data_IF_884371245240
#
_entry.id   IF_884371245240
#
_cell.length_a   1.000
_cell.length_b   1.000
_cell.length_c   1.000
_cell.angle_alpha   90.00
_cell.angle_beta   90.00
_cell.angle_gamma   90.00
#
_symmetry.space_group_name_H-M   'P 1'
#
loop_
_entity.id
_entity.type
_entity.pdbx_description
1 polymer ?
#
# COMPACT_ATOMS: atom_id res chain seq x y z
N UNK A 1 -0.32 -6.08 1.41
CA UNK A 1 -0.75 -5.78 -0.22
C UNK A 1 -2.23 -6.52 0.57
N UNK A 2 -3.30 -5.31 -0.45
CA UNK A 2 -4.88 -5.33 0.40
C UNK A 2 -5.67 -5.27 -1.03
N UNK A 3 -6.51 -6.24 -1.11
CA UNK A 3 -8.18 -5.76 -1.92
C UNK A 3 -8.91 -6.35 -1.39
N UNK A 4 -10.15 -6.33 -1.87
CA UNK A 4 -11.44 -6.58 -1.22
C UNK A 4 -11.95 -8.07 -2.01
N UNK A 5 -12.28 -8.69 -0.70
CA UNK A 5 -12.70 -10.27 -0.92
C UNK A 5 -13.69 -10.08 -2.35
N UNK A 6 -13.27 -11.44 -3.07
CA UNK A 6 -14.48 -11.53 -4.36
C UNK A 6 -13.71 -10.66 -5.58
N UNK A 7 -12.66 -9.69 -5.65
CA UNK A 7 -12.60 -9.24 -6.84
C UNK A 7 -11.39 -9.72 -7.34
N UNK A 8 -10.65 -10.36 -6.53
CA UNK A 8 -9.55 -10.70 -6.69
C UNK A 8 -9.23 -11.71 -8.19
N UNK A 9 -10.29 -12.08 -9.08
CA UNK A 9 -10.64 -12.58 -10.12
C UNK A 9 -9.94 -12.32 -11.48
N UNK A 10 -10.19 -11.11 -11.22
CA UNK A 10 -9.67 -10.22 -12.35
C UNK A 10 -8.45 -9.39 -12.58
N UNK A 11 -7.56 -8.62 -13.18
CA UNK A 11 -6.24 -8.38 -13.49
C UNK A 11 -6.56 -7.05 -13.38
N UNK A 12 -7.20 -6.22 -11.64
CA UNK A 12 -6.89 -5.30 -11.39
C UNK A 12 -5.51 -4.38 -11.28
N UNK A 13 -5.66 -2.71 -11.36
CA UNK A 13 -4.63 -2.12 -11.43
C UNK A 13 -3.66 -2.40 -9.86
N UNK A 14 -2.67 -2.47 -10.05
CA UNK A 14 -1.34 -2.35 -8.84
C UNK A 14 -0.83 -0.95 -8.19
N UNK A 15 -1.62 -0.62 -6.86
CA UNK A 15 -0.84 0.60 -6.49
C UNK A 15 0.33 0.42 -5.87
N UNK A 16 1.60 0.41 -6.20
CA UNK A 16 2.51 0.50 -5.24
C UNK A 16 3.29 1.78 -4.19
N UNK A 17 3.14 1.68 -3.19
CA UNK A 17 2.94 3.03 -2.46
C UNK A 17 4.27 2.49 -1.91
N UNK A 18 5.77 3.97 -1.35
CA UNK A 18 6.80 3.78 -0.77
C UNK A 18 6.46 5.22 0.38
N UNK A 19 6.20 5.09 1.67
CA UNK A 19 6.30 5.78 2.41
C UNK A 19 7.38 6.87 2.22
N UNK A 20 7.14 7.96 2.74
CA UNK A 20 8.31 9.14 2.66
C UNK A 20 9.07 8.55 4.08
N UNK A 21 9.38 10.18 4.29
CA UNK A 21 10.80 10.22 6.15
C UNK A 21 12.15 10.39 5.53
N UNK A 22 11.94 11.06 4.89
CA UNK A 22 13.80 11.29 3.94
C UNK A 22 14.85 9.69 4.42
N UNK A 23 14.50 8.70 3.97
CA UNK A 23 15.15 7.83 4.19
C UNK A 23 15.64 7.02 6.02
N UNK A 24 14.57 8.07 6.88
CA UNK A 24 15.48 8.17 8.56
C UNK A 24 13.88 7.70 8.92
N UNK A 25 12.96 7.27 8.89
CA UNK A 25 11.68 7.23 9.58
C UNK A 25 10.79 6.90 8.33
N UNK A 26 8.99 6.47 8.83
CA UNK A 26 8.22 6.06 8.09
C UNK A 26 7.76 4.39 8.68
N UNK A 27 6.88 3.95 7.96
CA UNK A 27 6.32 2.53 8.15
C UNK A 27 5.20 2.52 7.25
N UNK A 28 5.35 1.17 6.39
CA UNK A 28 4.21 0.99 5.78
C UNK A 28 2.76 0.81 6.36
N UNK A 29 2.86 0.72 7.52
CA UNK A 29 1.70 0.35 8.86
C UNK A 29 1.39 1.44 9.17
N UNK A 30 1.70 2.91 8.43
CA UNK A 30 0.88 4.35 9.13
C UNK A 30 -0.26 4.32 8.77
N UNK A 31 -1.51 4.63 9.37
CA UNK A 31 -2.80 4.97 9.14
C UNK A 31 -2.94 5.85 8.03
N UNK A 32 -1.47 6.78 7.59
CA UNK A 32 -1.93 7.51 6.40
C UNK A 32 -1.71 6.93 5.44
N UNK A 33 -1.63 5.70 4.71
CA UNK A 33 -1.36 4.40 3.96
C UNK A 33 -2.79 3.54 3.87
N UNK A 34 -3.68 3.79 5.15
CA UNK A 34 -4.65 2.99 4.53
C UNK A 34 -5.04 2.82 3.15
N UNK A 35 -5.28 1.55 2.70
CA UNK A 35 -5.42 1.46 1.17
C UNK A 35 -7.31 1.50 0.49
N UNK A 36 -7.86 1.54 2.36
CA UNK A 36 -9.35 0.65 2.04
C UNK A 36 -10.20 1.39 0.75
N UNK A 37 -9.78 3.34 0.23
CA UNK A 37 -10.87 3.67 -0.07
C UNK A 37 -10.39 3.29 -1.68
N UNK A 38 -8.80 3.21 -2.10
CA UNK A 38 -8.24 2.10 -3.50
C UNK A 38 -9.20 0.77 -3.52
N UNK A 39 -9.26 -0.02 -2.37
CA UNK A 39 -10.04 -1.10 -2.42
C UNK A 39 -11.15 -1.42 -2.48
N UNK A 40 -11.85 -0.16 -2.46
CA UNK A 40 -13.56 -0.13 -2.62
C UNK A 40 -13.47 -0.25 -3.92
N UNK A 41 -12.55 0.73 -4.78
CA UNK A 41 -12.45 1.19 -5.84
C UNK A 41 -11.69 -0.04 -7.27
N UNK A 42 -11.30 -0.72 -6.52
CA UNK A 42 -10.76 -2.16 -7.29
C UNK A 42 -9.77 -1.63 -8.08
N UNK A 43 -8.18 -1.11 -6.93
CA UNK A 43 -7.32 -1.04 -6.70
C UNK A 43 -6.37 -1.62 -5.91
N UNK A 44 -5.35 -2.83 -6.72
CA UNK A 44 -4.70 -3.51 -5.32
C UNK A 44 -3.62 -3.14 -4.70
N UNK A 45 -3.55 -2.49 -3.85
CA UNK A 45 -2.77 -1.50 -2.45
C UNK A 45 -1.54 -2.75 -1.98
N UNK A 46 -0.37 -2.06 -2.32
CA UNK A 46 0.67 -2.77 -1.46
C UNK A 46 2.03 -1.24 -1.09
N UNK A 47 1.67 -1.23 0.23
CA UNK A 47 2.40 -0.52 0.79
C UNK A 47 3.82 -1.42 1.15
N UNK A 48 5.26 -1.18 0.76
CA UNK A 48 6.31 -1.90 0.98
C UNK A 48 7.04 -1.21 2.27
N UNK A 49 8.03 -1.62 3.09
CA UNK A 49 9.14 -1.47 3.95
C UNK A 49 10.44 -1.49 3.37
N UNK A 50 10.92 -0.89 3.90
CA UNK A 50 12.33 -0.37 3.33
C UNK A 50 13.12 -0.13 4.24
N UNK A 51 14.53 -0.22 4.44
CA UNK A 51 15.86 -0.36 5.68
C UNK A 51 15.70 1.32 5.72
N UNK A 52 15.73 2.14 7.40
CA UNK A 52 16.16 3.54 7.49
C UNK A 52 17.33 3.66 7.89
N UNK A 53 17.59 4.67 8.11
CA UNK A 53 19.00 4.76 8.45
C UNK A 53 20.51 4.34 8.09
N UNK A 54 21.34 4.61 8.38
CA UNK A 54 22.57 3.64 7.89
C UNK A 54 22.70 2.26 8.81
#
# INVERSE_FOLDING_TARGET
VYTEPGRAQRHLPVLVWIHGGAFVAGSPASPWYDGQAFNRDGIVTVSVSYRLGL
#
